data_IF_106452672203
#
_entry.id   IF_106452672203
#
_cell.length_a   1.000
_cell.length_b   1.000
_cell.length_c   1.000
_cell.angle_alpha   90.00
_cell.angle_beta   90.00
_cell.angle_gamma   90.00
#
_symmetry.space_group_name_H-M   'P 1'
#
loop_
_entity.id
_entity.type
_entity.pdbx_description
1 polymer ?
#
# COMPACT_ATOMS: atom_id res chain seq x y z
N UNK A 1 27.23 14.81 -3.38
CA UNK A 1 25.89 14.89 -2.48
C UNK A 1 24.74 14.48 -3.90
N UNK A 2 24.86 13.07 -3.77
CA UNK A 2 23.41 12.50 -4.51
C UNK A 2 22.15 13.29 -4.66
N UNK A 3 21.91 13.73 -6.16
CA UNK A 3 20.58 14.41 -5.96
C UNK A 3 19.93 12.89 -6.12
N UNK A 4 18.74 13.10 -5.01
CA UNK A 4 17.27 12.12 -5.42
C UNK A 4 17.00 12.77 -6.73
N UNK A 5 16.42 11.25 -7.09
CA UNK A 5 15.85 11.59 -8.79
C UNK A 5 14.66 11.77 -8.28
N UNK A 6 13.17 12.14 -8.87
CA UNK A 6 12.28 12.60 -8.91
C UNK A 6 11.33 10.80 -8.60
N UNK A 7 11.05 10.47 -7.65
CA UNK A 7 10.45 9.34 -7.45
C UNK A 7 11.73 8.25 -6.24
N UNK A 8 12.30 8.86 -6.00
CA UNK A 8 13.69 8.28 -5.10
C UNK A 8 12.82 8.17 -3.74
N UNK A 9 11.39 8.36 -3.48
CA UNK A 9 10.69 8.81 -2.36
C UNK A 9 9.75 8.41 -2.66
N UNK A 10 9.10 7.42 -3.50
CA UNK A 10 7.76 6.99 -3.77
C UNK A 10 7.05 6.26 -2.17
N UNK A 11 5.75 5.96 -2.11
CA UNK A 11 4.92 5.74 -1.08
C UNK A 11 5.24 4.20 -1.22
N UNK A 12 5.66 3.68 -1.99
CA UNK A 12 6.04 1.61 -2.13
C UNK A 12 4.99 1.05 -1.43
N UNK A 13 3.42 1.82 -1.55
CA UNK A 13 2.28 0.66 -1.07
C UNK A 13 1.87 -0.37 -2.18
N UNK A 14 0.87 -0.87 -2.47
CA UNK A 14 0.64 -2.35 -3.23
C UNK A 14 -0.87 -1.97 -2.98
N UNK A 15 -1.64 -1.99 -3.89
CA UNK A 15 -2.92 -2.78 -3.75
C UNK A 15 -2.80 -4.01 -3.15
N UNK A 16 -3.87 -4.54 -2.23
CA UNK A 16 -4.09 -6.06 -1.67
C UNK A 16 -4.55 -6.67 -2.69
N UNK A 17 -5.01 -6.52 -3.23
CA UNK A 17 -5.99 -7.59 -4.72
C UNK A 17 -5.40 -7.15 -6.02
N UNK A 18 -5.16 -5.99 -6.55
CA UNK A 18 -4.46 -6.52 -7.72
C UNK A 18 -2.81 -5.87 -7.86
N UNK A 19 -1.93 -5.50 -6.60
CA UNK A 19 -0.92 -5.41 -7.22
C UNK A 19 -0.26 -4.41 -7.45
N UNK A 20 -0.95 -3.54 -7.89
CA UNK A 20 -0.87 -2.12 -8.35
C UNK A 20 -0.01 -1.16 -7.39
N UNK A 21 1.00 -0.66 -7.80
CA UNK A 21 1.46 0.22 -6.94
C UNK A 21 1.67 1.61 -7.06
N UNK A 22 1.51 2.35 -5.49
CA UNK A 22 1.43 3.56 -5.94
C UNK A 22 2.59 4.29 -6.33
N UNK A 23 2.05 5.30 -8.12
CA UNK A 23 3.07 5.87 -8.17
C UNK A 23 2.96 7.65 -7.68
N UNK A 24 2.86 8.08 -6.24
CA UNK A 24 2.61 8.65 -5.27
C UNK A 24 4.26 8.46 -4.63
N UNK A 25 4.63 10.17 -4.23
CA UNK A 25 5.46 10.42 -3.34
C UNK A 25 5.04 10.06 -2.15
N UNK A 26 6.34 9.90 -1.06
CA UNK A 26 5.00 8.50 0.52
C UNK A 26 4.54 10.35 1.60
N UNK A 27 4.47 11.38 0.90
CA UNK A 27 3.79 12.21 1.63
C UNK A 27 2.67 12.67 1.03
N UNK A 28 1.92 12.33 0.34
CA UNK A 28 0.52 12.28 -0.48
C UNK A 28 -0.44 12.17 0.64
N UNK A 29 -0.49 11.56 1.81
CA UNK A 29 -1.21 11.28 2.65
C UNK A 29 -1.89 12.90 3.04
N UNK A 30 -3.34 12.96 3.71
CA UNK A 30 -3.81 11.64 3.59
C UNK A 30 -4.97 11.53 2.38
N UNK A 31 -4.15 11.46 1.15
CA UNK A 31 -4.99 11.53 -0.41
C UNK A 31 -4.58 9.86 -0.51
N UNK A 32 -5.47 9.72 -1.25
CA UNK A 32 -5.71 7.76 -1.83
C UNK A 32 -4.62 7.88 -2.39
N UNK A 33 -3.73 6.17 -2.43
CA UNK A 33 -2.85 5.70 -3.07
C UNK A 33 -3.51 6.42 -4.85
N UNK A 34 -2.94 6.43 -5.57
CA UNK A 34 -2.84 6.24 -6.96
C UNK A 34 -2.16 5.44 -7.99
N UNK A 35 -2.39 4.24 -8.47
CA UNK A 35 -1.49 3.42 -10.00
C UNK A 35 -1.49 4.44 -11.20
N UNK A 36 -0.47 3.74 -12.70
CA UNK A 36 -0.47 4.30 -13.35
C UNK A 36 -1.15 3.74 -14.08
N UNK A 37 -2.38 3.38 -14.10
CA UNK A 37 -3.83 3.26 -15.26
C UNK A 37 -4.33 4.02 -14.42
N UNK A 38 -4.37 4.98 -13.27
CA UNK A 38 -5.69 6.33 -13.12
C UNK A 38 -6.48 5.28 -11.67
N UNK A 39 -6.16 3.99 -11.30
CA UNK A 39 -6.76 3.73 -10.28
C UNK A 39 -7.10 4.73 -8.95
N UNK A 40 -7.44 4.15 -7.57
CA UNK A 40 -6.98 5.20 -6.26
C UNK A 40 -7.71 3.90 -5.63
N UNK A 41 -6.76 4.32 -4.69
CA UNK A 41 -7.39 3.55 -3.11
C UNK A 41 -7.19 3.99 -2.07
N UNK A 42 -7.67 3.47 -1.01
CA UNK A 42 -7.59 3.94 0.58
C UNK A 42 -6.73 2.16 1.19
N UNK A 43 -6.06 1.94 2.32
CA UNK A 43 -6.00 1.03 2.54
C UNK A 43 -5.17 1.52 4.23
N UNK A 44 -5.12 0.46 5.12
CA UNK A 44 -4.85 0.59 6.85
C UNK A 44 -4.14 -0.49 6.95
N UNK A 45 -3.14 -0.45 7.72
CA UNK A 45 -2.78 -2.02 8.13
C UNK A 45 -3.35 -2.98 8.14
N UNK A 46 -3.22 -4.30 7.55
CA UNK A 46 -3.95 -5.57 7.99
C UNK A 46 -3.99 -5.92 9.08
N UNK A 47 -5.65 -6.35 9.74
CA UNK A 47 -5.99 -6.64 11.24
C UNK A 47 -5.28 -8.10 11.33
N UNK A 48 -5.23 -8.80 10.58
CA UNK A 48 -4.89 -9.97 10.70
C UNK A 48 -3.01 -10.11 10.91
N UNK A 49 -2.13 -9.60 10.49
CA UNK A 49 -0.71 -9.71 9.80
C UNK A 49 -0.20 -8.49 10.75
N UNK A 50 -0.85 -7.24 11.17
CA UNK A 50 -0.72 -6.07 11.71
C UNK A 50 0.44 -5.03 11.01
N UNK A 51 1.14 -5.63 9.89
CA UNK A 51 1.45 -4.55 8.87
C UNK A 51 3.22 -5.84 8.84
N UNK A 52 3.06 -6.92 9.13
CA UNK A 52 4.08 -7.51 9.04
C UNK A 52 4.14 -8.70 7.19
N UNK A 53 3.08 -8.82 6.88
CA UNK A 53 2.83 -9.03 5.87
C UNK A 53 2.73 -11.10 5.85
N UNK A 54 3.11 -11.26 7.19
CA UNK A 54 3.12 -13.23 7.65
C UNK A 54 2.46 -13.15 8.52
N UNK A 55 1.38 -14.09 8.88
CA UNK A 55 1.02 -14.62 10.31
C UNK A 55 1.50 -15.68 10.56
N UNK A 56 2.61 -16.29 10.55
CA UNK A 56 3.65 -16.67 11.11
C UNK A 56 5.28 -16.78 10.18
N UNK A 57 6.04 -17.18 11.14
CA UNK A 57 7.72 -16.97 10.37
C UNK A 57 7.51 -17.53 9.05
N UNK A 58 7.50 -16.71 7.87
CA UNK A 58 7.54 -16.81 6.83
C UNK A 58 6.69 -16.97 5.89
N UNK A 59 5.02 -17.30 6.95
CA UNK A 59 3.68 -17.30 5.92
C UNK A 59 3.15 -16.08 5.75
N UNK A 60 3.51 -15.94 4.39
CA UNK A 60 2.46 -14.95 3.44
C UNK A 60 1.22 -14.81 4.40
N UNK A 61 0.92 -13.32 4.45
CA UNK A 61 -0.65 -13.63 5.46
C UNK A 61 -1.57 -13.63 4.28
N UNK A 62 -2.50 -14.84 3.90
CA UNK A 62 -3.82 -14.72 2.98
C UNK A 62 -4.75 -13.50 2.83
N UNK A 63 -5.05 -12.53 4.19
CA UNK A 63 -5.59 -11.82 3.84
C UNK A 63 -5.19 -10.47 3.51
N UNK A 64 -3.57 -9.68 3.03
CA UNK A 64 -3.45 -8.83 2.59
C UNK A 64 -2.10 -9.44 1.63
N UNK A 65 -2.28 -10.80 1.07
CA UNK A 65 -1.51 -11.54 -0.09
C UNK A 65 -0.05 -10.84 0.27
N UNK A 66 0.47 -11.37 1.32
CA UNK A 66 1.76 -10.67 2.29
C UNK A 66 1.95 -9.19 2.08
N UNK A 67 1.41 -8.41 1.44
CA UNK A 67 1.65 -7.04 1.54
C UNK A 67 1.63 -6.05 2.41
N UNK A 68 1.22 -6.59 3.97
CA UNK A 68 1.14 -6.24 5.30
C UNK A 68 0.16 -4.99 5.44
N UNK A 69 -1.25 -4.84 4.21
CA UNK A 69 -2.28 -3.75 4.23
C UNK A 69 -3.26 -3.97 3.69
N UNK A 70 -4.41 -3.59 3.94
CA UNK A 70 -5.76 -4.27 4.12
C UNK A 70 -6.25 -3.10 3.31
N UNK A 71 -7.96 -3.12 2.06
CA UNK A 71 -7.80 -1.72 1.58
C UNK A 71 -9.12 -1.68 3.06
N UNK A 72 -9.01 -0.24 2.46
CA UNK A 72 -10.49 0.03 3.26
C UNK A 72 -11.64 0.32 2.68
N UNK A 73 -12.78 -0.43 3.14
CA UNK A 73 -14.10 0.22 2.37
C UNK A 73 -14.27 1.72 3.00
N UNK A 74 -14.11 2.50 2.06
CA UNK A 74 -14.81 3.96 2.38
C UNK A 74 -16.64 3.87 1.78
N UNK A 75 -17.11 4.31 3.46
CA UNK A 75 -18.07 4.02 2.88
C UNK A 75 -18.99 5.97 2.76
N UNK A 76 -19.53 6.13 1.75
CA UNK A 76 -19.82 7.43 1.78
C UNK A 76 -20.91 7.58 2.80
N UNK A 77 -21.05 8.45 3.83
CA UNK A 77 -21.83 9.53 4.85
C UNK A 77 -22.29 10.44 4.03
#
# INVERSE_FOLDING_TARGET
MTMKRPGADLCLRRHAETGAECCLTDTHYPRPHRALDGSTWHDGLCTDCHGSGSVLDGVECPSCNGVGFALLELHDD
#
